data_IF_878333132012
#
_entry.id   IF_878333132012
#
_cell.length_a   1.000
_cell.length_b   1.000
_cell.length_c   1.000
_cell.angle_alpha   90.00
_cell.angle_beta   90.00
_cell.angle_gamma   90.00
#
_symmetry.space_group_name_H-M   'P 1'
#
loop_
_entity.id
_entity.type
_entity.pdbx_description
1 polymer ?
#
# COMPACT_ATOMS: atom_id res chain seq x y z
N UNK A 1 6.58 13.78 -6.43
CA UNK A 1 7.78 13.50 -5.22
C UNK A 1 7.44 12.41 -5.62
N UNK A 2 8.19 11.33 -5.84
CA UNK A 2 8.33 9.62 -5.94
C UNK A 2 8.40 8.85 -4.60
N UNK A 3 7.86 8.96 -3.70
CA UNK A 3 8.27 8.20 -2.56
C UNK A 3 8.99 6.55 -2.97
N UNK A 4 10.18 7.05 -2.33
CA UNK A 4 11.09 5.34 -2.71
C UNK A 4 10.96 5.10 -1.24
N UNK A 5 10.87 3.27 -1.47
CA UNK A 5 10.74 2.94 0.03
C UNK A 5 12.10 2.57 0.44
N UNK A 6 12.40 3.08 1.37
CA UNK A 6 13.56 3.15 2.48
C UNK A 6 14.35 1.64 1.63
N UNK A 7 13.90 0.63 2.00
CA UNK A 7 14.41 -0.86 1.82
C UNK A 7 13.76 -1.50 0.47
N UNK A 8 14.81 -2.01 -0.59
CA UNK A 8 14.55 -2.71 -1.36
C UNK A 8 13.67 -3.92 -1.03
N UNK A 9 12.85 -4.36 -1.76
CA UNK A 9 12.03 -5.53 -1.04
C UNK A 9 11.81 -6.05 -2.59
N UNK A 10 12.33 -7.45 -2.49
CA UNK A 10 11.89 -8.29 -3.74
C UNK A 10 10.22 -8.67 -3.89
N UNK A 11 9.96 -8.25 -4.88
CA UNK A 11 8.08 -8.12 -4.56
C UNK A 11 7.34 -6.87 -4.21
N UNK A 12 8.26 -6.20 -3.99
CA UNK A 12 7.48 -4.92 -3.89
C UNK A 12 6.73 -4.23 -4.87
N UNK A 13 5.07 -4.01 -4.39
CA UNK A 13 4.42 -4.19 -5.01
C UNK A 13 4.06 -2.16 -5.44
N UNK A 14 5.10 -1.60 -5.34
CA UNK A 14 4.97 -0.07 -5.47
C UNK A 14 4.34 0.59 -6.68
N UNK A 15 5.00 -0.60 -8.23
CA UNK A 15 4.38 -0.41 -9.32
C UNK A 15 3.09 -1.05 -9.69
N UNK A 16 2.23 -1.62 -9.32
CA UNK A 16 0.96 -2.74 -9.11
C UNK A 16 0.40 -1.92 -8.02
N UNK A 17 0.91 -1.12 -7.06
CA UNK A 17 0.04 -0.11 -6.11
C UNK A 17 -1.22 1.14 -7.10
N UNK A 18 -0.40 1.60 -7.90
CA UNK A 18 -1.08 2.41 -8.78
C UNK A 18 -2.36 1.55 -9.33
N UNK A 19 -2.46 0.65 -9.68
CA UNK A 19 -3.72 -0.19 -10.36
C UNK A 19 -4.53 -0.55 -9.17
N UNK A 20 -4.02 -1.59 -7.80
CA UNK A 20 -4.66 -2.35 -6.97
C UNK A 20 -5.44 -1.21 -6.06
N UNK A 21 -4.90 -0.11 -5.82
CA UNK A 21 -5.69 1.09 -5.01
C UNK A 21 -7.13 1.15 -5.44
N UNK A 22 -6.97 1.83 -6.74
CA UNK A 22 -8.16 1.92 -7.07
C UNK A 22 -9.04 1.00 -7.50
N UNK A 23 -9.11 -0.37 -6.98
CA UNK A 23 -9.99 -1.10 -6.67
C UNK A 23 -10.25 -1.83 -5.62
N UNK A 24 -9.95 -0.70 -4.78
CA UNK A 24 -10.35 -1.33 -3.14
C UNK A 24 -11.91 -0.56 -2.97
N UNK A 25 -12.93 -1.49 -2.74
CA UNK A 25 -14.25 -0.66 -1.85
C UNK A 25 -14.07 -0.19 -1.05
N UNK A 26 -14.54 0.43 -0.57
CA UNK A 26 -15.07 1.23 0.77
C UNK A 26 -14.83 0.41 2.02
N UNK A 27 -13.86 0.91 2.55
CA UNK A 27 -13.37 0.50 3.91
C UNK A 27 -12.76 1.44 4.77
N UNK A 28 -13.36 0.69 6.21
CA UNK A 28 -12.80 0.92 7.11
C UNK A 28 -11.45 0.89 8.03
N UNK A 29 -11.17 -0.45 7.78
CA UNK A 29 -10.19 -0.97 8.60
C UNK A 29 -8.89 -1.35 6.81
N UNK A 30 -7.73 -1.59 7.09
CA UNK A 30 -6.71 -1.88 6.11
C UNK A 30 -6.38 -2.47 6.85
N UNK A 31 -6.33 -4.14 6.07
CA UNK A 31 -4.94 -5.08 6.80
C UNK A 31 -4.26 -5.87 5.54
N UNK A 32 -2.59 -5.60 5.98
CA UNK A 32 -2.20 -6.33 5.11
C UNK A 32 -1.51 -7.22 5.81
N UNK A 33 -1.44 -8.78 5.86
CA UNK A 33 -0.80 -9.30 6.86
C UNK A 33 0.41 -10.06 6.09
N UNK A 34 0.58 -9.55 4.98
CA UNK A 34 1.85 -9.93 3.71
C UNK A 34 2.35 -8.54 3.43
N UNK A 35 2.48 -7.98 4.22
CA UNK A 35 3.15 -6.06 3.88
C UNK A 35 4.33 -6.03 3.56
N UNK A 36 5.93 -6.81 3.98
CA UNK A 36 6.83 -6.99 2.75
C UNK A 36 7.39 -5.38 3.17
N UNK A 37 7.65 -4.53 1.89
CA UNK A 37 8.01 -3.29 2.00
C UNK A 37 6.78 -2.55 2.23
N UNK A 38 5.18 -2.43 2.17
CA UNK A 38 4.40 -1.83 2.61
C UNK A 38 3.66 -0.94 2.07
N UNK A 39 4.30 -0.84 0.46
CA UNK A 39 4.51 -0.01 -0.65
C UNK A 39 2.36 0.26 -0.61
N UNK A 40 2.03 -0.88 -0.41
CA UNK A 40 0.45 -0.14 -0.70
C UNK A 40 -0.05 0.23 0.44
N UNK A 41 0.17 0.45 1.65
CA UNK A 41 -0.02 1.27 3.29
C UNK A 41 0.71 2.28 2.74
N UNK A 42 1.51 2.79 2.25
CA UNK A 42 2.38 3.96 2.68
C UNK A 42 1.67 4.72 0.96
N UNK A 43 1.25 4.29 -0.13
CA UNK A 43 0.69 4.97 -1.37
C UNK A 43 -0.76 5.11 -0.98
N UNK A 44 -1.43 4.58 -0.33
CA UNK A 44 -3.22 4.59 -0.28
C UNK A 44 -3.46 5.84 0.79
N UNK A 45 -4.67 5.95 0.46
CA UNK A 45 -5.16 7.19 1.87
C UNK A 45 -5.08 6.42 3.33
N UNK A 46 -5.11 6.86 4.10
CA UNK A 46 -5.01 6.34 5.70
C UNK A 46 -6.58 5.90 5.75
N UNK A 47 -6.67 4.50 6.50
CA UNK A 47 -8.01 4.34 6.62
C UNK A 47 -8.26 4.50 7.69
N UNK A 48 -9.73 5.03 7.60
CA UNK A 48 -10.27 6.22 9.38
C UNK A 48 -10.92 4.85 10.15
N UNK A 49 -9.82 3.59 10.92
CA UNK A 49 -9.69 2.44 11.24
C UNK A 49 -9.69 3.64 12.84
N UNK A 50 -10.81 3.28 13.73
CA UNK A 50 -10.27 4.43 14.83
C UNK A 50 -9.91 3.54 16.22
#
# INVERSE_FOLDING_TARGET
MTNKPILPWMGGKRRLAKQIIPLFQEHTAYVEPFCGGAAVFFMKAPSQWR
#
